data_IF_551915007892
#
_entry.id   IF_551915007892
#
_cell.length_a   1.000
_cell.length_b   1.000
_cell.length_c   1.000
_cell.angle_alpha   90.00
_cell.angle_beta   90.00
_cell.angle_gamma   90.00
#
_symmetry.space_group_name_H-M   'P 1'
#
loop_
_entity.id
_entity.type
_entity.pdbx_description
1 polymer ?
#
# COMPACT_ATOMS: atom_id res chain seq x y z
N UNK A 1 -7.42 -22.63 -33.95
CA UNK A 1 -6.87 -21.50 -33.53
C UNK A 1 -7.75 -21.30 -32.42
N UNK A 2 -7.34 -21.06 -31.32
CA UNK A 2 -7.79 -21.08 -30.18
C UNK A 2 -8.76 -19.20 -30.05
N UNK A 3 -10.05 -18.90 -30.41
CA UNK A 3 -10.42 -17.94 -29.92
C UNK A 3 -10.40 -17.77 -28.70
N UNK A 4 -9.48 -18.24 -27.92
CA UNK A 4 -9.14 -17.79 -26.35
C UNK A 4 -8.13 -16.58 -26.20
N UNK A 5 -7.47 -16.34 -27.14
CA UNK A 5 -6.90 -15.09 -27.49
C UNK A 5 -7.23 -13.72 -27.51
N UNK A 6 -8.49 -13.65 -27.51
CA UNK A 6 -9.61 -12.71 -27.96
C UNK A 6 -9.92 -12.21 -27.07
N UNK A 7 -9.87 -12.78 -25.04
CA UNK A 7 -10.31 -12.27 -24.31
C UNK A 7 -9.37 -10.97 -24.35
N UNK A 8 -10.04 -9.74 -23.71
CA UNK A 8 -9.73 -8.76 -23.78
C UNK A 8 -8.35 -9.00 -22.26
N UNK A 9 -7.60 -8.37 -22.76
CA UNK A 9 -6.24 -7.92 -22.12
C UNK A 9 -6.32 -6.93 -20.73
N UNK A 10 -7.46 -6.96 -20.65
CA UNK A 10 -7.59 -5.52 -19.66
C UNK A 10 -7.06 -5.76 -18.30
N UNK A 11 -6.45 -5.04 -17.86
CA UNK A 11 -5.61 -4.79 -16.48
C UNK A 11 -6.42 -4.20 -15.69
N UNK A 12 -6.59 -4.22 -14.35
CA UNK A 12 -6.72 -3.73 -13.68
C UNK A 12 -5.81 -2.91 -12.71
N UNK A 13 -5.88 -1.54 -12.48
CA UNK A 13 -5.06 -1.46 -11.29
C UNK A 13 -5.74 -0.98 -9.90
N UNK A 14 -5.55 -1.71 -8.93
CA UNK A 14 -6.25 -1.38 -7.61
C UNK A 14 -5.26 -0.36 -6.88
N UNK A 15 -5.43 0.79 -6.05
CA UNK A 15 -5.02 1.49 -5.49
C UNK A 15 -5.08 2.15 -4.35
N UNK A 16 -4.42 1.72 -3.23
CA UNK A 16 -4.71 1.57 -1.85
C UNK A 16 -3.69 2.95 -1.38
N UNK A 17 -4.65 4.08 -0.45
CA UNK A 17 -4.08 5.08 -0.10
C UNK A 17 -4.20 4.74 1.26
N UNK A 18 -3.25 5.38 1.92
CA UNK A 18 -3.54 5.08 3.66
C UNK A 18 -2.86 6.21 4.23
N UNK A 19 -3.08 6.74 5.53
CA UNK A 19 -2.90 7.77 6.20
C UNK A 19 -2.05 7.08 8.09
N UNK A 20 -1.08 7.40 8.00
CA UNK A 20 -0.39 6.90 9.15
C UNK A 20 -0.08 8.00 10.37
N UNK A 21 -0.28 7.38 11.56
CA UNK A 21 0.25 8.46 12.55
C UNK A 21 1.58 7.60 13.16
N UNK A 22 2.47 8.12 13.45
CA UNK A 22 4.16 7.44 13.99
C UNK A 22 4.46 8.50 15.56
N UNK A 23 3.92 7.68 16.28
CA UNK A 23 3.92 8.70 17.61
C UNK A 23 5.49 8.51 18.26
N UNK A 24 6.20 7.85 18.42
CA UNK A 24 7.57 7.27 18.60
C UNK A 24 8.70 8.08 17.20
N UNK A 25 8.12 8.81 16.28
CA UNK A 25 9.12 9.58 15.39
C UNK A 25 9.32 10.60 15.92
N UNK A 26 10.50 11.18 16.39
CA UNK A 26 10.87 12.64 16.99
C UNK A 26 11.68 13.53 15.84
N UNK A 27 11.70 12.79 14.91
CA UNK A 27 12.67 13.62 13.66
C UNK A 27 12.52 12.87 12.31
N UNK A 28 12.76 13.29 10.99
CA UNK A 28 12.48 12.89 10.21
C UNK A 28 12.98 11.73 10.12
N UNK A 29 14.31 10.95 10.22
CA UNK A 29 15.56 10.11 10.52
C UNK A 29 14.37 9.04 10.72
N UNK A 30 13.89 8.97 12.24
CA UNK A 30 12.99 8.15 12.87
C UNK A 30 12.02 7.81 11.59
N UNK A 31 11.24 8.67 11.31
CA UNK A 31 10.37 8.23 10.15
C UNK A 31 10.83 7.28 9.02
N UNK A 32 11.62 7.98 8.55
CA UNK A 32 12.41 7.29 7.27
C UNK A 32 12.73 5.47 7.65
N UNK A 33 13.11 5.42 9.06
CA UNK A 33 13.23 3.89 9.46
C UNK A 33 12.48 3.20 9.47
N UNK A 34 11.20 3.68 10.00
CA UNK A 34 10.17 2.98 10.22
C UNK A 34 9.24 2.95 8.92
N UNK A 35 9.16 3.11 8.22
CA UNK A 35 8.73 4.16 6.98
C UNK A 35 9.24 2.53 5.79
N UNK A 36 10.70 2.94 5.82
CA UNK A 36 11.43 1.89 5.17
C UNK A 36 11.45 0.36 5.35
N UNK A 37 11.69 -0.20 6.73
CA UNK A 37 11.26 -1.22 7.33
C UNK A 37 9.90 -1.87 7.02
N UNK A 38 8.53 -0.53 7.24
CA UNK A 38 6.80 -1.52 6.67
C UNK A 38 7.11 -1.91 4.81
N UNK A 39 7.99 -0.60 4.14
CA UNK A 39 7.98 -0.92 2.68
C UNK A 39 8.64 -1.99 2.13
N UNK A 40 9.46 -2.17 3.28
CA UNK A 40 10.74 -3.40 2.60
C UNK A 40 9.67 -5.05 2.89
N UNK A 41 9.01 -5.07 4.11
CA UNK A 41 7.77 -6.55 4.60
C UNK A 41 6.87 -6.04 3.83
N UNK A 42 6.60 -5.13 3.36
CA UNK A 42 4.90 -4.89 2.25
C UNK A 42 5.65 -5.55 0.97
N UNK A 43 7.23 -5.39 0.48
CA UNK A 43 7.72 -5.79 -1.02
C UNK A 43 7.92 -7.50 -0.91
N UNK A 44 8.07 -7.82 0.40
CA UNK A 44 8.86 -9.06 0.69
C UNK A 44 7.25 -9.95 0.28
N UNK A 45 6.30 -9.30 0.84
CA UNK A 45 5.01 -10.06 1.34
C UNK A 45 3.95 -10.12 -0.17
N UNK A 46 3.96 -8.69 -0.60
CA UNK A 46 3.11 -8.61 -1.72
C UNK A 46 3.53 -8.45 -2.53
N UNK A 47 3.22 -8.25 -4.01
CA UNK A 47 3.49 -8.10 -5.41
C UNK A 47 2.64 -6.78 -5.53
N UNK A 48 3.06 -5.24 -4.63
CA UNK A 48 2.74 -4.18 -4.80
C UNK A 48 4.23 -3.19 -5.03
N UNK A 49 3.59 -2.23 -5.80
CA UNK A 49 3.97 -1.24 -5.86
C UNK A 49 3.80 -0.24 -4.54
N UNK A 50 4.82 0.60 -4.21
CA UNK A 50 4.90 1.58 -2.45
C UNK A 50 5.40 2.64 -2.41
N UNK A 51 4.72 3.54 -1.92
CA UNK A 51 5.61 4.90 -1.85
C UNK A 51 5.36 5.59 -0.65
N UNK A 52 5.47 6.45 -0.40
CA UNK A 52 5.83 7.22 0.60
C UNK A 52 5.24 8.95 -0.70
N UNK A 53 3.82 9.59 -0.03
CA UNK A 53 3.22 10.43 -1.19
C UNK A 53 3.04 11.79 -0.16
N UNK A 54 2.99 12.58 -0.28
CA UNK A 54 2.90 13.78 0.34
C UNK A 54 3.26 13.83 2.03
N UNK A 55 3.24 14.87 2.77
CA UNK A 55 3.44 14.97 4.03
C UNK A 55 4.84 14.34 4.33
N UNK A 56 6.07 14.58 3.46
CA UNK A 56 7.63 14.56 3.82
C UNK A 56 7.98 14.91 5.00
N UNK A 57 7.64 16.48 5.27
CA UNK A 57 8.11 17.20 5.80
C UNK A 57 7.80 17.57 7.44
N UNK A 58 7.04 16.41 7.96
CA UNK A 58 6.65 16.32 9.36
C UNK A 58 6.91 14.57 9.78
N UNK A 59 7.62 14.19 11.17
CA UNK A 59 7.99 13.25 11.15
C UNK A 59 6.96 12.28 11.55
N UNK A 60 5.96 12.56 12.72
CA UNK A 60 4.71 11.56 13.13
C UNK A 60 3.46 11.69 12.06
N UNK A 61 3.81 11.84 11.13
CA UNK A 61 2.88 11.61 9.61
C UNK A 61 3.51 11.07 9.07
N UNK A 62 2.57 10.18 7.73
CA UNK A 62 2.89 9.63 7.10
C UNK A 62 1.88 9.31 5.83
N UNK A 63 1.83 9.58 4.67
CA UNK A 63 1.03 8.64 3.85
C UNK A 63 1.31 7.77 2.85
N UNK A 64 0.82 6.50 2.62
CA UNK A 64 1.14 5.64 1.65
C UNK A 64 0.55 5.90 0.40
N UNK A 65 1.13 5.67 -0.68
CA UNK A 65 0.08 4.69 -1.93
C UNK A 65 0.79 3.63 -2.50
N UNK A 66 0.38 2.47 -2.31
CA UNK A 66 0.00 1.30 -3.05
C UNK A 66 -0.61 1.09 -4.21
N UNK A 67 0.03 0.43 -5.23
CA UNK A 67 -0.88 -0.18 -6.09
C UNK A 67 0.13 -1.40 -6.47
N UNK A 68 -1.43 -1.87 -7.40
CA UNK A 68 -1.23 -3.60 -7.41
C UNK A 68 -1.73 -3.59 -8.79
N UNK A 69 -1.48 -4.45 -9.99
CA UNK A 69 -2.22 -4.49 -11.25
C UNK A 69 -2.63 -6.35 -11.53
N UNK A 70 -3.40 -6.38 -11.87
CA UNK A 70 -3.73 -7.35 -12.30
C UNK A 70 -5.09 -7.64 -13.09
N UNK A 71 -5.86 -9.01 -13.42
CA UNK A 71 -6.67 -9.24 -14.52
C UNK A 71 -8.29 -9.92 -13.33
N UNK A 72 -7.89 -9.63 -12.26
CA UNK A 72 -9.15 -10.35 -11.32
C UNK A 72 -9.27 -9.21 -9.73
N UNK A 73 -9.95 -8.49 -10.09
CA UNK A 73 -10.74 -7.26 -9.29
C UNK A 73 -10.59 -7.51 -7.84
N UNK A 74 -11.39 -8.91 -8.29
CA UNK A 74 -11.28 -9.81 -6.58
C UNK A 74 -10.17 -10.53 -5.77
N UNK A 75 -9.37 -10.65 -6.81
CA UNK A 75 -8.28 -10.47 -5.94
C UNK A 75 -7.07 -9.76 -5.38
N UNK A 76 -7.13 -8.64 -6.42
CA UNK A 76 -6.57 -7.42 -6.13
C UNK A 76 -7.04 -7.12 -4.67
N UNK A 77 -8.65 -6.92 -4.57
CA UNK A 77 -9.22 -6.61 -3.35
C UNK A 77 -9.32 -7.20 -2.17
N UNK A 78 -9.24 -8.60 -2.24
CA UNK A 78 -8.37 -9.42 -1.40
C UNK A 78 -7.07 -9.37 -0.56
N UNK A 79 -6.09 -8.81 -1.62
CA UNK A 79 -4.84 -8.70 -1.82
C UNK A 79 -4.39 -7.60 -0.73
N UNK A 80 -4.93 -6.21 -1.35
CA UNK A 80 -4.92 -4.81 -0.88
C UNK A 80 -6.12 -4.74 0.76
N UNK A 81 -7.00 -5.47 0.95
CA UNK A 81 -7.69 -5.64 2.22
C UNK A 81 -6.69 -6.09 3.12
N UNK A 82 -5.85 -7.47 2.64
CA UNK A 82 -4.98 -7.81 3.51
C UNK A 82 -3.72 -7.12 3.73
N UNK A 83 -3.14 -6.24 2.89
CA UNK A 83 -1.94 -5.43 3.36
C UNK A 83 -2.75 -4.32 4.05
N UNK A 84 -4.11 -3.74 3.78
CA UNK A 84 -4.71 -3.21 5.10
C UNK A 84 -4.79 -3.54 6.67
N UNK A 85 -5.24 -4.89 6.67
CA UNK A 85 -5.01 -5.71 7.70
C UNK A 85 -3.74 -5.82 8.70
N UNK A 86 -2.94 -5.52 7.62
CA UNK A 86 -1.55 -5.93 8.39
C UNK A 86 -0.70 -4.01 8.66
N UNK A 87 -1.37 -3.25 8.19
CA UNK A 87 -1.19 -1.98 8.44
C UNK A 87 -1.80 -1.68 10.43
N UNK A 88 -3.16 -2.32 10.20
CA UNK A 88 -4.05 -2.09 11.52
C UNK A 88 -3.26 -2.95 12.20
N UNK A 89 -2.37 -3.67 12.42
CA UNK A 89 -1.69 -5.18 12.88
C UNK A 89 -0.67 -4.67 13.87
N UNK A 90 0.71 -3.64 12.77
CA UNK A 90 1.24 -2.90 12.88
C UNK A 90 1.65 -1.69 14.46
N UNK A 91 2.65 -2.47 15.09
CA UNK A 91 2.99 -1.36 16.16
C UNK A 91 3.35 -0.35 16.15
N UNK A 92 4.11 -0.16 15.42
CA UNK A 92 5.04 1.19 15.11
C UNK A 92 4.59 1.75 14.47
N UNK A 93 3.09 1.65 14.27
CA UNK A 93 2.45 2.92 13.09
C UNK A 93 0.48 2.53 13.46
N UNK A 94 0.00 3.75 13.80
CA UNK A 94 -1.29 3.58 14.09
C UNK A 94 -1.93 3.92 12.30
N UNK A 95 -2.91 3.39 11.85
CA UNK A 95 -3.54 3.50 10.73
C UNK A 95 -4.68 4.43 11.12
N UNK A 96 -4.94 5.73 10.49
CA UNK A 96 -5.90 6.96 10.66
C UNK A 96 -7.33 6.48 9.89
N UNK A 97 -6.77 6.37 8.23
CA UNK A 97 -7.38 6.43 7.14
C UNK A 97 -7.24 5.67 6.04
N UNK A 98 -7.87 4.92 5.15
CA UNK A 98 -7.74 4.78 3.96
C UNK A 98 -8.56 4.96 2.77
N UNK A 99 -8.59 4.74 1.69
CA UNK A 99 -8.98 4.52 0.50
C UNK A 99 -8.62 4.11 -0.35
N UNK A 100 -9.53 2.96 -1.14
CA UNK A 100 -9.24 2.30 -1.78
C UNK A 100 -10.16 2.35 -3.16
N UNK A 101 -9.30 2.77 -4.19
CA UNK A 101 -9.87 2.95 -5.55
C UNK A 101 -9.24 2.08 -6.70
N UNK A 102 -10.26 1.10 -7.49
CA UNK A 102 -9.81 0.60 -8.85
C UNK A 102 -9.83 1.26 -10.22
N UNK A 103 -9.24 1.26 -11.24
CA UNK A 103 -8.71 1.58 -12.33
C UNK A 103 -9.29 0.87 -13.55
#
# INVERSE_FOLDING_TARGET
>A
MNLEFLKSDDAIVGILKIRLVIRSAHTLKDKRRIIKSLKDRIKNKFNVSISEIGTVDHCQYARLGIAMVGNDKKYLNGTLLSLLNMFRAAVSVELVDHHLEFI
#
